data_IF_448712471786
#
_entry.id   IF_448712471786
#
_cell.length_a   1.000
_cell.length_b   1.000
_cell.length_c   1.000
_cell.angle_alpha   90.00
_cell.angle_beta   90.00
_cell.angle_gamma   90.00
#
_symmetry.space_group_name_H-M   'P 1'
#
loop_
_entity.id
_entity.type
_entity.pdbx_description
1 polymer ?
#
# COMPACT_ATOMS: atom_id res chain seq x y z
N UNK A 1 -36.30 17.71 -0.11
CA UNK A 1 -35.77 18.81 -0.62
C UNK A 1 -35.32 18.15 -1.96
N UNK A 2 -35.21 18.31 -3.55
CA UNK A 2 -34.32 17.90 -4.28
C UNK A 2 -32.86 18.58 -4.44
N UNK A 3 -32.24 19.10 -3.87
CA UNK A 3 -30.99 19.70 -3.15
C UNK A 3 -30.28 18.75 -2.19
N UNK A 4 -30.80 17.61 -1.59
CA UNK A 4 -29.92 17.16 -0.71
C UNK A 4 -29.92 15.75 -1.73
N UNK A 5 -30.00 15.74 -2.70
CA UNK A 5 -29.00 14.35 -3.35
C UNK A 5 -27.82 14.82 -3.22
N UNK A 6 -27.31 13.85 -2.24
CA UNK A 6 -25.69 13.98 -1.85
C UNK A 6 -24.91 14.15 -3.35
N UNK A 7 -24.07 15.04 -3.21
CA UNK A 7 -23.17 15.14 -4.37
C UNK A 7 -22.17 13.77 -4.60
N UNK A 8 -22.48 13.15 -5.64
CA UNK A 8 -21.45 11.90 -5.89
C UNK A 8 -19.91 12.77 -6.11
N UNK A 9 -19.26 12.96 -4.91
CA UNK A 9 -17.42 13.31 -5.06
C UNK A 9 -17.19 11.74 -5.93
N UNK A 10 -15.83 11.40 -6.06
CA UNK A 10 -15.21 9.82 -6.84
C UNK A 10 -15.24 9.03 -5.41
N UNK A 11 -16.21 8.73 -4.25
CA UNK A 11 -16.40 7.66 -3.31
C UNK A 11 -17.96 7.70 -3.53
N UNK A 12 -18.57 6.54 -3.83
CA UNK A 12 -19.75 5.93 -3.59
C UNK A 12 -20.26 6.34 -2.43
N UNK A 13 -21.65 6.76 -2.64
CA UNK A 13 -22.38 7.13 -1.16
C UNK A 13 -22.29 6.24 -0.43
N UNK A 14 -22.41 6.08 0.96
CA UNK A 14 -22.36 5.47 2.16
C UNK A 14 -23.34 5.21 3.05
N UNK A 15 -24.67 5.87 2.21
CA UNK A 15 -25.62 5.86 3.00
C UNK A 15 -26.82 5.12 2.14
N UNK A 16 -26.90 4.79 1.27
CA UNK A 16 -27.84 4.02 0.36
C UNK A 16 -27.60 2.54 0.74
N UNK A 17 -28.70 2.47 1.77
CA UNK A 17 -28.75 1.15 1.87
C UNK A 17 -29.53 -0.19 0.73
N UNK A 18 -29.77 -0.04 -0.41
CA UNK A 18 -30.71 -0.72 -1.32
C UNK A 18 -29.87 -2.21 -1.35
N UNK A 19 -30.46 -2.97 -0.39
CA UNK A 19 -30.43 -4.42 -0.66
C UNK A 19 -31.09 -5.16 -1.53
N UNK A 20 -30.50 -5.40 -2.73
CA UNK A 20 -31.36 -5.43 -4.04
C UNK A 20 -30.78 -7.62 -3.42
N UNK A 21 -32.12 -8.29 -3.50
CA UNK A 21 -32.19 -9.61 -3.79
C UNK A 21 -33.05 -10.58 -5.00
N UNK A 22 -31.56 -10.68 -6.07
CA UNK A 22 -31.47 -11.35 -7.61
C UNK A 22 -32.10 -12.56 -7.63
N UNK A 23 -33.00 -13.28 -8.01
CA UNK A 23 -32.62 -14.46 -8.25
C UNK A 23 -32.23 -15.08 -9.28
N UNK A 24 -31.04 -16.03 -9.56
CA UNK A 24 -30.34 -16.09 -10.49
C UNK A 24 -30.64 -17.91 -10.98
N UNK A 25 -30.13 -18.16 -12.73
CA UNK A 25 -30.27 -19.10 -12.61
C UNK A 25 -29.57 -19.97 -12.44
N UNK A 26 -28.67 -19.77 -11.46
CA UNK A 26 -27.91 -20.54 -10.88
C UNK A 26 -27.70 -21.17 -9.30
N UNK A 27 -28.88 -21.68 -8.85
CA UNK A 27 -29.34 -22.03 -7.57
C UNK A 27 -28.18 -22.89 -6.26
N UNK A 28 -28.26 -21.99 -5.16
CA UNK A 28 -27.31 -22.81 -4.56
C UNK A 28 -25.89 -22.18 -4.54
N UNK A 29 -25.62 -21.78 -5.89
CA UNK A 29 -24.18 -21.24 -6.15
C UNK A 29 -23.19 -20.09 -5.81
N UNK A 30 -22.46 -20.01 -5.33
CA UNK A 30 -21.90 -18.61 -5.51
C UNK A 30 -21.16 -17.66 -6.65
N UNK A 31 -22.00 -16.68 -6.38
CA UNK A 31 -21.37 -16.01 -7.94
C UNK A 31 -19.87 -15.01 -8.07
N UNK A 32 -19.36 -14.94 -8.81
CA UNK A 32 -18.41 -14.61 -8.92
C UNK A 32 -17.92 -14.02 -10.94
N UNK A 33 -17.38 -12.93 -10.46
CA UNK A 33 -17.30 -12.65 -11.92
C UNK A 33 -16.07 -11.98 -12.31
N UNK A 34 -15.09 -12.08 -13.60
CA UNK A 34 -13.89 -11.31 -13.97
C UNK A 34 -13.39 -10.17 -13.51
N UNK A 35 -13.97 -9.51 -13.11
CA UNK A 35 -14.16 -7.57 -13.14
C UNK A 35 -14.06 -8.28 -11.52
N UNK A 36 -14.39 -8.75 -10.71
CA UNK A 36 -13.94 -8.84 -8.94
C UNK A 36 -13.42 -9.91 -8.72
N UNK A 37 -12.79 -10.63 -9.69
CA UNK A 37 -12.20 -12.07 -9.46
C UNK A 37 -12.46 -12.98 -7.60
N UNK A 38 -13.28 -12.62 -7.49
CA UNK A 38 -13.89 -13.15 -5.74
C UNK A 38 -14.96 -13.56 -5.87
N UNK A 39 -15.20 -15.19 -5.19
CA UNK A 39 -16.23 -15.50 -4.81
C UNK A 39 -16.99 -15.04 -3.91
N UNK A 40 -18.54 -14.87 -4.16
CA UNK A 40 -19.23 -14.44 -3.50
C UNK A 40 -19.57 -12.47 -3.35
N UNK A 41 -18.64 -12.09 -4.51
CA UNK A 41 -18.61 -10.84 -4.79
C UNK A 41 -19.12 -10.64 -6.29
N UNK A 42 -20.12 -9.73 -6.36
CA UNK A 42 -20.27 -9.26 -7.83
C UNK A 42 -20.58 -7.46 -8.45
N UNK A 43 -20.34 -6.78 -8.92
CA UNK A 43 -20.58 -5.37 -9.75
C UNK A 43 -21.72 -5.49 -9.83
N UNK A 44 -22.58 -4.24 -9.69
CA UNK A 44 -23.84 -3.70 -10.51
C UNK A 44 -24.05 -3.83 -11.70
N UNK A 45 -22.81 -3.67 -12.59
CA UNK A 45 -21.89 -3.32 -14.24
C UNK A 45 -22.15 -4.82 -14.42
N UNK A 46 -21.63 -6.03 -13.49
CA UNK A 46 -21.70 -7.66 -13.94
C UNK A 46 -23.03 -7.98 -14.40
N UNK A 47 -24.52 -6.99 -13.62
CA UNK A 47 -25.67 -7.53 -13.61
C UNK A 47 -26.27 -7.30 -15.10
N UNK A 48 -25.31 -5.69 -15.83
CA UNK A 48 -25.80 -5.47 -17.30
C UNK A 48 -25.33 -6.34 -17.68
N UNK A 49 -23.91 -6.66 -17.92
CA UNK A 49 -22.85 -7.25 -18.62
C UNK A 49 -24.13 -8.78 -18.73
N UNK A 50 -24.35 -9.26 -17.79
CA UNK A 50 -25.05 -10.71 -17.84
C UNK A 50 -26.55 -10.61 -17.96
N UNK A 51 -27.12 -9.57 -18.18
CA UNK A 51 -28.44 -9.60 -18.52
C UNK A 51 -28.06 -9.23 -20.30
N UNK A 52 -27.35 -8.63 -20.88
CA UNK A 52 -27.19 -8.53 -22.36
C UNK A 52 -26.49 -9.81 -23.03
N UNK A 53 -25.81 -10.38 -22.18
CA UNK A 53 -25.03 -11.94 -22.42
C UNK A 53 -26.10 -13.18 -22.54
N UNK A 54 -27.45 -12.60 -21.98
CA UNK A 54 -28.47 -13.33 -22.19
C UNK A 54 -29.15 -13.36 -23.45
N UNK A 55 -29.10 -12.46 -23.96
CA UNK A 55 -29.86 -11.98 -24.96
C UNK A 55 -29.09 -11.73 -25.98
N UNK A 56 -27.62 -12.05 -26.59
CA UNK A 56 -26.87 -12.36 -27.32
C UNK A 56 -26.39 -11.56 -27.95
N UNK A 57 -26.43 -10.18 -26.91
CA UNK A 57 -26.19 -8.72 -26.83
C UNK A 57 -24.62 -8.39 -26.18
N UNK A 58 -23.46 -7.61 -26.87
CA UNK A 58 -23.05 -6.95 -26.03
C UNK A 58 -23.11 -5.44 -25.54
N UNK A 59 -22.98 -5.10 -24.77
CA UNK A 59 -22.34 -3.71 -24.24
C UNK A 59 -21.05 -3.17 -25.13
N UNK A 60 -21.12 -2.69 -26.29
CA UNK A 60 -20.33 -2.50 -27.04
C UNK A 60 -18.90 -1.24 -26.25
N UNK A 61 -18.63 -1.74 -25.27
CA UNK A 61 -17.64 -0.56 -24.68
C UNK A 61 -17.92 0.02 -23.20
N UNK A 62 -19.45 0.20 -23.92
CA UNK A 62 -19.86 1.32 -23.03
C UNK A 62 -20.37 1.36 -21.66
N UNK A 63 -20.02 0.26 -20.80
CA UNK A 63 -20.12 -0.16 -19.55
C UNK A 63 -19.51 -1.36 -18.71
N UNK A 64 -18.20 -0.64 -18.32
CA UNK A 64 -17.37 -1.33 -17.56
C UNK A 64 -17.89 -2.67 -16.76
N UNK A 65 -17.68 -3.90 -17.27
CA UNK A 65 -18.35 -5.09 -16.46
C UNK A 65 -18.08 -6.29 -17.11
N UNK A 66 -18.19 -7.66 -16.56
CA UNK A 66 -18.56 -8.93 -16.50
C UNK A 66 -19.21 -9.60 -16.97
N UNK A 67 -20.06 -10.97 -17.72
CA UNK A 67 -20.75 -11.36 -17.03
C UNK A 67 -20.46 -12.61 -15.87
N UNK A 68 -21.19 -12.45 -14.86
CA UNK A 68 -21.01 -13.52 -13.81
C UNK A 68 -21.63 -14.92 -14.14
N UNK A 69 -20.74 -15.77 -13.48
CA UNK A 69 -20.36 -16.94 -13.11
C UNK A 69 -21.42 -17.80 -12.06
N UNK A 70 -21.56 -18.82 -11.66
CA UNK A 70 -22.00 -19.67 -10.85
C UNK A 70 -20.68 -20.80 -10.69
N UNK A 71 -20.53 -20.61 -8.94
CA UNK A 71 -18.87 -21.46 -8.61
C UNK A 71 -19.61 -22.24 -7.23
N UNK A 72 -19.40 -23.68 -7.40
CA UNK A 72 -20.02 -24.36 -6.13
C UNK A 72 -19.43 -23.61 -5.07
N UNK A 73 -19.88 -24.01 -4.08
CA UNK A 73 -19.77 -23.53 -2.93
C UNK A 73 -20.64 -24.53 -1.59
N UNK A 74 -19.76 -24.24 -0.57
CA UNK A 74 -20.43 -25.12 0.44
C UNK A 74 -22.24 -24.71 0.97
N UNK A 75 -21.79 -23.45 0.97
CA UNK A 75 -22.70 -22.59 1.71
C UNK A 75 -22.87 -21.19 0.75
N UNK A 76 -23.44 -21.39 0.03
CA UNK A 76 -23.47 -19.85 -1.27
C UNK A 76 -24.11 -18.46 -0.35
N UNK A 77 -25.24 -18.55 0.61
CA UNK A 77 -26.06 -17.93 1.23
C UNK A 77 -25.24 -17.25 2.24
N UNK A 78 -24.54 -18.67 2.81
CA UNK A 78 -23.98 -17.69 4.36
C UNK A 78 -22.28 -16.97 3.54
N UNK A 79 -22.16 -17.49 2.78
CA UNK A 79 -21.00 -16.59 2.31
C UNK A 79 -21.35 -15.29 1.90
N UNK A 80 -22.63 -14.99 1.04
CA UNK A 80 -22.60 -13.51 0.98
C UNK A 80 -23.56 -12.94 2.01
N UNK A 81 -24.05 -13.65 2.89
CA UNK A 81 -24.38 -13.06 4.10
C UNK A 81 -22.79 -12.65 5.02
N UNK A 82 -22.02 -13.61 5.75
CA UNK A 82 -20.81 -13.31 6.08
C UNK A 82 -19.66 -11.85 5.33
N UNK A 83 -20.02 -12.08 4.11
CA UNK A 83 -19.17 -10.71 3.17
C UNK A 83 -19.80 -9.45 3.41
N UNK A 84 -21.31 -9.38 3.62
CA UNK A 84 -22.04 -8.68 3.43
C UNK A 84 -22.36 -8.03 4.73
N UNK A 85 -21.83 -8.91 6.07
CA UNK A 85 -22.22 -8.02 7.54
C UNK A 85 -20.36 -8.17 7.57
N UNK A 86 -19.27 -8.28 7.39
CA UNK A 86 -18.08 -8.14 7.43
C UNK A 86 -17.95 -7.01 7.04
N UNK A 87 -18.92 -6.27 5.79
CA UNK A 87 -18.62 -5.08 4.84
C UNK A 87 -19.15 -3.91 5.38
N UNK A 88 -19.98 -4.40 6.14
CA UNK A 88 -21.29 -3.37 6.66
C UNK A 88 -20.28 -2.93 8.14
N UNK A 89 -19.73 -4.01 9.06
CA UNK A 89 -19.20 -3.94 10.23
C UNK A 89 -17.95 -3.15 10.65
N UNK A 90 -16.88 -3.08 8.89
CA UNK A 90 -15.52 -3.09 9.32
C UNK A 90 -15.16 -1.48 9.72
N UNK A 91 -16.36 -0.79 8.85
CA UNK A 91 -15.30 0.62 8.89
C UNK A 91 -15.61 1.23 10.82
N UNK A 92 -16.79 0.49 11.19
CA UNK A 92 -17.11 0.57 12.40
C UNK A 92 -15.95 0.28 13.40
N UNK A 93 -15.64 -0.70 13.01
CA UNK A 93 -14.69 -1.68 14.02
C UNK A 93 -13.34 -1.16 13.81
N UNK A 94 -12.66 -0.97 12.51
CA UNK A 94 -11.28 -1.15 11.96
C UNK A 94 -10.31 0.40 13.21
N UNK A 95 -11.55 1.54 13.40
CA UNK A 95 -10.59 2.69 14.21
C UNK A 95 -10.49 1.95 15.79
N UNK A 96 -11.28 1.53 15.73
CA UNK A 96 -10.90 1.00 17.78
C UNK A 96 -9.87 -0.50 17.41
N UNK A 97 -9.93 -1.37 16.21
CA UNK A 97 -9.20 -2.18 16.51
C UNK A 97 -7.84 -1.70 15.87
N UNK A 98 -7.30 -1.27 15.13
CA UNK A 98 -6.15 -0.78 14.99
C UNK A 98 -5.72 0.49 15.61
N UNK A 99 -6.28 1.38 15.67
CA UNK A 99 -6.85 2.45 16.57
C UNK A 99 -5.71 2.44 17.72
N UNK A 100 -6.25 1.48 18.70
CA UNK A 100 -5.98 0.88 19.88
C UNK A 100 -4.38 0.47 20.05
N UNK A 101 -4.10 -0.44 19.12
CA UNK A 101 -2.71 -1.12 19.08
C UNK A 101 -1.98 0.43 18.59
N UNK A 102 -2.22 1.32 17.29
CA UNK A 102 -0.95 2.22 16.85
C UNK A 102 -1.18 2.86 17.74
N UNK A 103 -1.77 3.22 19.12
CA UNK A 103 -1.45 4.80 20.20
C UNK A 103 -0.28 3.98 20.70
N UNK A 104 0.01 2.77 21.23
CA UNK A 104 1.30 2.11 21.18
C UNK A 104 2.43 3.18 20.45
N UNK A 105 2.66 2.95 19.24
CA UNK A 105 3.24 3.45 18.46
C UNK A 105 3.64 5.43 18.70
N UNK A 106 2.42 5.61 19.18
CA UNK A 106 1.81 7.13 19.37
C UNK A 106 2.91 7.40 20.65
N UNK A 107 2.34 6.57 21.17
CA UNK A 107 3.30 6.65 22.33
C UNK A 107 4.64 6.68 22.37
N UNK A 108 5.49 5.48 21.51
CA UNK A 108 6.72 5.14 21.23
C UNK A 108 7.34 6.30 20.76
N UNK A 109 6.77 6.99 19.69
CA UNK A 109 7.17 8.27 18.67
C UNK A 109 7.14 9.36 19.83
N UNK A 110 6.56 10.02 20.86
CA UNK A 110 6.39 10.89 21.51
C UNK A 110 7.61 11.23 22.07
N UNK A 111 7.86 9.28 22.90
CA UNK A 111 9.47 9.06 23.57
C UNK A 111 10.54 9.05 23.25
N UNK A 112 10.48 8.86 21.37
CA UNK A 112 11.80 8.80 20.75
C UNK A 112 12.31 10.71 20.40
N UNK A 113 11.29 11.57 19.99
CA UNK A 113 10.64 12.63 19.89
C UNK A 113 11.28 13.82 20.43
N UNK A 114 10.45 13.29 21.71
CA UNK A 114 11.02 14.56 22.94
C UNK A 114 12.28 14.09 23.57
N UNK A 115 13.21 14.88 23.11
CA UNK A 115 14.64 14.96 23.90
C UNK A 115 14.91 14.54 25.25
N UNK A 116 14.10 15.10 26.39
CA UNK A 116 14.43 15.09 27.41
C UNK A 116 13.87 13.47 27.88
N UNK A 117 12.96 12.72 27.52
CA UNK A 117 12.45 11.57 27.60
C UNK A 117 13.67 10.69 26.40
N UNK A 118 13.95 10.93 25.47
CA UNK A 118 14.83 9.64 24.32
C UNK A 118 16.12 10.40 25.44
N UNK A 119 16.66 10.97 26.08
CA UNK A 119 17.78 10.64 26.78
C UNK A 119 17.82 9.70 27.71
N UNK A 120 17.17 9.15 28.56
CA UNK A 120 16.68 8.17 29.50
C UNK A 120 16.30 7.14 28.81
N UNK A 121 17.49 6.15 28.58
CA UNK A 121 17.77 5.21 27.92
C UNK A 121 17.13 3.64 27.81
N UNK A 122 16.45 3.70 29.01
CA UNK A 122 15.65 2.89 29.40
C UNK A 122 14.02 2.89 28.75
N UNK A 123 13.76 4.42 28.31
CA UNK A 123 12.49 4.90 28.34
C UNK A 123 12.83 4.97 26.44
N UNK A 124 14.17 5.40 26.43
CA UNK A 124 14.44 5.51 24.87
C UNK A 124 13.89 3.61 24.03
N UNK A 125 14.09 3.02 24.68
CA UNK A 125 14.50 1.24 24.27
C UNK A 125 13.04 1.00 24.09
N UNK A 126 12.09 1.28 24.92
CA UNK A 126 10.81 1.21 25.49
C UNK A 126 10.25 1.82 23.55
N UNK A 127 10.10 3.08 23.85
CA UNK A 127 9.32 4.11 22.98
C UNK A 127 10.29 3.37 21.44
N UNK A 128 11.55 3.02 21.09
CA UNK A 128 11.96 2.33 20.14
C UNK A 128 10.62 1.06 19.58
N UNK A 129 10.63 -0.02 20.86
CA UNK A 129 10.00 -0.90 20.67
C UNK A 129 8.58 -0.83 20.45
N UNK A 130 8.04 0.04 21.18
CA UNK A 130 6.71 0.39 20.39
C UNK A 130 6.34 0.68 19.14
N UNK A 131 7.22 2.08 18.83
CA UNK A 131 7.59 2.70 17.80
C UNK A 131 7.78 1.38 16.41
N UNK A 132 8.47 0.42 16.65
CA UNK A 132 9.20 -0.48 15.87
C UNK A 132 7.75 -1.34 15.64
N UNK A 133 7.07 -1.88 16.66
CA UNK A 133 5.74 -3.02 16.33
C UNK A 133 4.69 -2.22 16.03
N UNK A 134 4.62 -0.87 16.16
CA UNK A 134 2.92 0.02 15.78
C UNK A 134 2.25 -0.71 14.26
N UNK A 135 3.48 -0.83 13.60
CA UNK A 135 2.77 -0.92 11.55
C UNK A 135 2.05 -2.11 12.08
N UNK A 136 2.60 -3.28 12.27
CA UNK A 136 2.33 -4.43 12.40
C UNK A 136 1.01 -4.76 12.78
N UNK A 137 0.07 -3.86 12.69
CA UNK A 137 -1.27 -3.67 13.13
C UNK A 137 -2.08 -3.47 11.38
N UNK A 138 -0.76 -3.06 10.40
CA UNK A 138 -1.59 -3.01 8.80
C UNK A 138 -1.56 -4.44 8.01
N UNK A 139 -0.64 -4.98 8.19
CA UNK A 139 -0.42 -6.56 7.98
C UNK A 139 -1.94 -7.30 8.58
N UNK A 140 -1.57 -7.22 9.98
CA UNK A 140 -2.77 -8.17 10.49
C UNK A 140 -4.00 -7.58 10.59
N UNK A 141 -4.42 -6.51 10.01
CA UNK A 141 -5.65 -6.19 9.49
C UNK A 141 -6.24 -6.74 8.23
N UNK A 142 -4.97 -6.99 7.61
CA UNK A 142 -5.02 -7.65 6.41
C UNK A 142 -5.38 -8.61 5.97
N UNK A 143 -5.08 -9.04 7.35
CA UNK A 143 -5.84 -10.92 7.46
C UNK A 143 -6.39 -11.12 8.51
N UNK A 144 -7.59 -10.31 9.21
CA UNK A 144 -8.41 -10.16 10.08
C UNK A 144 -9.54 -10.95 10.27
N UNK A 145 -9.60 -10.99 8.35
CA UNK A 145 -10.67 -11.92 7.78
C UNK A 145 -10.22 -13.36 8.04
N UNK A 146 -9.54 -13.71 8.98
CA UNK A 146 -8.68 -15.23 8.76
C UNK A 146 -9.94 -15.39 10.36
N UNK A 147 -10.21 -14.84 10.77
CA UNK A 147 -11.24 -15.32 11.65
C UNK A 147 -12.73 -14.80 11.53
N UNK A 148 -13.69 -15.16 11.64
CA UNK A 148 -14.93 -14.70 11.30
C UNK A 148 -15.62 -13.44 12.68
N UNK A 149 -14.69 -12.76 12.46
CA UNK A 149 -14.84 -11.74 13.52
C UNK A 149 -16.18 -10.96 13.95
N UNK A 150 -16.66 -10.60 12.36
CA UNK A 150 -18.07 -9.89 12.58
C UNK A 150 -19.27 -11.26 13.08
N UNK A 151 -19.14 -12.44 13.06
CA UNK A 151 -20.06 -12.88 13.72
C UNK A 151 -20.13 -13.48 15.50
N UNK A 152 -18.82 -12.32 16.25
CA UNK A 152 -19.24 -12.69 17.51
C UNK A 152 -20.09 -11.53 17.66
N UNK A 153 -21.38 -11.86 19.68
CA UNK A 153 -21.76 -11.16 20.20
C UNK A 153 -20.99 -9.58 19.71
N UNK A 154 -19.94 -9.24 19.88
CA UNK A 154 -19.39 -7.62 19.97
C UNK A 154 -18.24 -7.46 18.77
N UNK A 155 -18.51 -7.83 17.67
CA UNK A 155 -17.72 -7.46 16.72
C UNK A 155 -16.41 -6.53 16.56
N UNK A 156 -16.44 -5.54 17.40
CA UNK A 156 -15.60 -4.32 17.39
C UNK A 156 -14.42 -4.92 18.65
N UNK A 157 -14.74 -5.76 19.54
CA UNK A 157 -13.75 -6.31 20.42
C UNK A 157 -13.33 -7.88 19.86
N UNK A 158 -13.56 -8.66 19.00
CA UNK A 158 -13.22 -9.62 18.12
C UNK A 158 -12.26 -9.24 17.64
N UNK A 159 -12.80 -8.12 16.55
CA UNK A 159 -11.67 -7.75 15.73
C UNK A 159 -10.52 -7.15 16.45
N UNK A 160 -10.99 -6.35 17.59
CA UNK A 160 -9.42 -5.41 18.64
C UNK A 160 -8.72 -6.92 19.06
N UNK A 161 -9.44 -7.87 19.20
CA UNK A 161 -8.59 -9.16 19.85
C UNK A 161 -7.99 -9.93 18.38
N UNK A 162 -7.89 -10.24 17.66
CA UNK A 162 -7.49 -10.18 16.59
C UNK A 162 -6.43 -9.20 16.14
N UNK A 163 -6.57 -8.06 15.93
CA UNK A 163 -5.40 -7.70 15.89
C UNK A 163 -4.66 -7.14 17.18
N UNK A 164 -4.96 -7.58 18.22
CA UNK A 164 -4.02 -7.40 19.24
C UNK A 164 -3.45 -8.84 19.35
N UNK A 165 -3.85 -9.91 19.45
CA UNK A 165 -3.44 -11.44 19.24
C UNK A 165 -2.07 -11.13 18.25
N UNK A 166 -2.39 -10.72 17.09
CA UNK A 166 -1.87 -10.69 15.93
C UNK A 166 -0.63 -10.43 15.75
N UNK A 167 -0.99 -8.83 16.06
CA UNK A 167 0.20 -8.10 17.01
C UNK A 167 1.06 -8.28 17.75
N UNK A 168 0.61 -9.23 18.38
CA UNK A 168 1.57 -9.55 20.00
C UNK A 168 2.50 -10.87 19.41
N UNK A 169 1.72 -11.75 18.43
CA UNK A 169 3.09 -12.96 17.74
C UNK A 169 4.40 -12.52 17.06
N UNK A 170 3.55 -11.23 15.92
CA UNK A 170 4.49 -10.37 14.95
C UNK A 170 5.49 -9.98 16.19
N UNK A 171 4.99 -8.84 17.24
CA UNK A 171 6.30 -8.47 18.06
C UNK A 171 6.81 -9.38 18.87
N UNK A 172 7.07 -10.66 19.12
CA UNK A 172 7.88 -11.66 19.34
C UNK A 172 8.96 -11.53 18.27
N UNK A 173 8.52 -11.64 17.25
CA UNK A 173 9.27 -11.96 16.14
C UNK A 173 10.44 -10.86 16.27
N UNK A 174 9.30 -9.57 15.93
CA UNK A 174 10.33 -8.14 16.22
C UNK A 174 11.21 -8.17 16.95
N UNK A 175 11.01 -8.33 18.26
CA UNK A 175 11.72 -7.98 19.89
C UNK A 175 13.00 -9.12 20.18
N UNK A 176 12.69 -10.40 19.86
CA UNK A 176 13.46 -11.61 20.55
C UNK A 176 14.18 -11.75 19.61
N UNK A 177 14.17 -11.95 18.63
CA UNK A 177 15.34 -12.11 17.55
C UNK A 177 16.63 -11.58 17.55
N UNK A 178 17.82 -12.53 16.78
CA UNK A 178 19.31 -11.75 17.02
C UNK A 178 19.39 -10.65 16.83
N UNK A 179 18.28 -10.24 15.58
CA UNK A 179 18.49 -8.90 15.43
C UNK A 179 18.60 -7.78 16.25
N UNK A 180 17.87 -8.29 17.54
CA UNK A 180 17.52 -7.14 18.46
C UNK A 180 19.33 -6.51 19.32
N UNK A 181 19.88 -7.41 18.68
CA UNK A 181 21.69 -6.80 18.99
C UNK A 181 22.27 -4.96 18.34
N UNK A 182 21.27 -5.08 17.37
CA UNK A 182 21.75 -3.52 16.48
C UNK A 182 20.57 -3.23 16.76
N UNK A 183 20.17 -1.75 16.96
CA UNK A 183 19.20 -0.25 16.80
C UNK A 183 18.57 -0.79 15.51
N UNK A 184 19.02 -0.99 14.24
CA UNK A 184 17.97 -1.45 13.56
C UNK A 184 17.43 -2.22 12.81
N UNK A 185 17.88 -3.40 13.41
CA UNK A 185 17.53 -4.80 13.44
C UNK A 185 15.61 -4.69 13.59
N UNK A 186 15.35 -4.66 15.04
CA UNK A 186 13.73 -4.10 15.33
C UNK A 186 12.46 -3.88 14.33
N UNK A 187 13.36 -2.39 13.73
CA UNK A 187 12.52 -1.58 12.43
C UNK A 187 12.75 -2.31 11.30
N UNK A 188 13.83 -2.94 11.27
CA UNK A 188 14.39 -3.32 9.86
C UNK A 188 13.38 -4.83 10.16
N UNK A 189 13.53 -5.67 10.44
CA UNK A 189 12.22 -7.22 10.32
C UNK A 189 10.77 -6.67 10.68
N UNK A 190 10.67 -5.29 11.46
CA UNK A 190 8.72 -5.43 11.39
C UNK A 190 8.55 -4.45 9.76
N UNK A 191 9.48 -3.99 9.22
CA UNK A 191 9.47 -2.96 7.64
C UNK A 191 9.57 -4.58 7.00
N UNK A 192 10.57 -5.34 6.91
CA UNK A 192 10.21 -6.68 6.02
C UNK A 192 8.71 -7.34 6.34
N UNK A 193 8.45 -7.51 7.31
CA UNK A 193 7.07 -8.30 7.79
C UNK A 193 6.00 -7.70 6.84
N UNK A 194 5.61 -6.03 7.37
CA UNK A 194 5.04 -5.08 7.03
C UNK A 194 5.04 -5.48 5.16
N UNK A 195 6.32 -5.15 4.68
CA UNK A 195 5.95 -5.20 3.27
C UNK A 195 5.78 -7.05 2.56
N UNK A 196 6.54 -7.65 3.31
CA UNK A 196 6.67 -9.20 3.07
C UNK A 196 5.24 -9.97 3.14
N UNK A 197 4.17 -9.60 4.46
CA UNK A 197 2.94 -10.40 4.42
C UNK A 197 2.10 -9.57 3.40
N UNK A 198 2.15 -8.09 3.20
CA UNK A 198 0.97 -7.50 2.52
C UNK A 198 1.18 -8.34 0.51
N UNK A 199 3.05 -8.07 0.42
CA UNK A 199 3.35 -8.66 -0.74
C UNK A 199 2.88 -10.46 -1.06
N UNK A 200 2.85 -11.21 0.17
CA UNK A 200 2.33 -12.42 0.08
C UNK A 200 1.09 -12.77 0.01
N UNK A 201 -0.10 -12.10 0.79
CA UNK A 201 -1.43 -12.06 0.56
C UNK A 201 -1.52 -11.40 -0.76
N UNK A 202 -1.22 -10.51 -1.38
CA UNK A 202 -1.64 -10.13 -3.05
C UNK A 202 -1.36 -11.21 -3.77
N UNK A 203 -0.35 -11.60 -3.53
CA UNK A 203 0.77 -12.82 -4.05
C UNK A 203 -0.46 -14.01 -4.35
N UNK A 204 -1.12 -14.40 -3.04
CA UNK A 204 -2.58 -15.98 -3.25
C UNK A 204 -3.51 -15.04 -3.71
N UNK A 205 -3.81 -14.06 -4.41
CA UNK A 205 -5.04 -13.65 -5.06
C UNK A 205 -5.86 -13.27 -4.09
N UNK A 206 -5.07 -12.13 -2.93
CA UNK A 206 -5.84 -11.06 -1.98
C UNK A 206 -7.30 -11.71 -1.30
N UNK A 207 -7.67 -12.91 -0.98
CA UNK A 207 -8.24 -13.62 -0.28
C UNK A 207 -9.23 -12.87 0.96
N UNK A 208 -7.78 -12.23 1.91
CA UNK A 208 -8.01 -11.85 2.94
C UNK A 208 -8.22 -10.26 2.78
N UNK A 209 -8.22 -9.66 1.58
CA UNK A 209 -8.43 -8.31 1.36
C UNK A 209 -9.76 -7.74 1.54
N UNK A 210 -10.61 -8.47 1.08
CA UNK A 210 -12.34 -8.49 1.42
C UNK A 210 -12.73 -8.35 2.40
N UNK A 211 -13.50 -6.98 2.78
CA UNK A 211 -13.38 -6.74 3.92
C UNK A 211 -13.19 -6.68 5.53
N UNK A 212 -11.57 -6.92 4.85
CA UNK A 212 -11.16 -6.69 6.18
C UNK A 212 -10.42 -5.29 6.89
N UNK A 213 -10.21 -4.97 7.34
CA UNK A 213 -9.30 -3.32 7.74
C UNK A 213 -8.10 -3.02 6.67
N UNK A 214 -8.23 -1.77 5.99
CA UNK A 214 -7.32 -1.58 4.88
C UNK A 214 -7.22 -2.52 3.51
N UNK A 215 -8.41 -3.64 3.77
CA UNK A 215 -8.40 -3.85 2.91
C UNK A 215 -9.35 -3.37 1.39
N UNK A 216 -9.91 -4.19 0.74
CA UNK A 216 -10.56 -3.61 -0.30
C UNK A 216 -12.05 -3.77 0.25
N UNK A 217 -12.84 -2.55 0.13
CA UNK A 217 -14.18 -2.65 0.76
C UNK A 217 -15.22 -2.63 -0.38
N UNK A 218 -15.92 -3.93 -0.37
CA UNK A 218 -16.97 -3.82 -1.74
C UNK A 218 -18.04 -2.57 -1.85
N UNK A 219 -18.27 -2.28 -0.63
CA UNK A 219 -19.54 -0.97 -1.13
C UNK A 219 -18.87 -0.34 -1.30
N UNK A 220 -17.46 0.56 -1.37
CA UNK A 220 -16.83 1.30 -2.03
C UNK A 220 -16.46 1.16 -3.65
N UNK A 221 -16.70 0.05 -3.72
CA UNK A 221 -16.45 -0.33 -5.36
C UNK A 221 -14.75 -0.06 -5.85
N UNK A 222 -13.49 0.27 -5.22
CA UNK A 222 -12.60 0.79 -5.70
C UNK A 222 -11.83 -0.22 -6.25
N UNK A 223 -10.60 -1.45 -5.64
CA UNK A 223 -10.76 -2.71 -5.93
C UNK A 223 -10.50 -3.73 -5.18
N UNK A 224 -10.81 -4.78 -5.97
CA UNK A 224 -10.72 -5.95 -4.65
C UNK A 224 -10.35 -7.29 -4.89
N UNK A 225 -9.11 -7.11 -5.55
CA UNK A 225 -7.67 -7.77 -5.34
C UNK A 225 -6.57 -7.52 -5.96
N UNK A 226 -5.22 -7.89 -5.54
CA UNK A 226 -3.85 -7.44 -5.63
C UNK A 226 -3.64 -5.98 -4.80
N UNK A 227 -2.37 -5.01 -5.42
CA UNK A 227 -1.85 -4.40 -4.95
C UNK A 227 -2.58 -2.92 -4.92
N UNK A 228 -3.43 -2.75 -4.47
CA UNK A 228 -4.16 -1.26 -4.00
C UNK A 228 -3.16 -0.09 -3.82
N UNK A 229 -3.26 1.26 -4.60
CA UNK A 229 -2.28 1.95 -4.10
C UNK A 229 -1.91 2.62 -3.33
N UNK A 230 -2.94 2.20 -1.86
CA UNK A 230 -2.35 2.27 -0.75
C UNK A 230 -1.48 1.43 0.04
N UNK A 231 -2.14 -0.10 -0.47
CA UNK A 231 -1.14 -1.41 -0.26
C UNK A 231 0.27 -0.89 -0.81
N UNK A 232 0.54 -0.79 -2.03
CA UNK A 232 1.46 0.12 -2.59
C UNK A 232 2.35 0.75 -2.10
N UNK A 233 1.81 1.78 -1.30
CA UNK A 233 2.41 2.96 -1.05
C UNK A 233 3.27 2.70 0.84
N UNK A 234 2.39 1.75 1.15
CA UNK A 234 3.10 0.57 2.16
C UNK A 234 4.32 -0.33 2.33
N UNK A 235 3.75 -1.06 1.22
CA UNK A 235 5.18 -1.73 0.67
C UNK A 235 6.24 -1.09 0.19
N UNK A 236 6.10 0.09 -0.52
CA UNK A 236 7.07 0.87 -1.11
C UNK A 236 7.83 1.39 -0.04
N UNK A 237 7.23 2.13 1.05
CA UNK A 237 7.54 2.17 2.50
C UNK A 237 8.83 1.32 3.47
N UNK A 238 8.13 0.61 3.18
CA UNK A 238 8.09 -0.51 4.57
C UNK A 238 9.49 -1.38 3.62
N UNK A 239 9.66 -1.67 2.65
CA UNK A 239 10.73 -2.20 1.94
C UNK A 239 12.04 -1.74 1.53
N UNK A 240 11.86 -0.16 1.47
CA UNK A 240 12.84 0.97 1.57
C UNK A 240 13.53 1.30 3.12
N UNK A 241 12.70 0.96 4.07
CA UNK A 241 13.23 1.13 5.22
C UNK A 241 13.60 -0.29 5.83
N UNK A 242 13.41 -1.40 5.19
CA UNK A 242 14.05 -3.12 5.41
C UNK A 242 14.79 -2.82 4.93
N UNK A 243 15.49 -2.32 3.60
CA UNK A 243 16.80 -2.17 2.76
C UNK A 243 17.72 -0.97 3.71
N UNK A 244 17.35 -0.37 4.25
CA UNK A 244 17.71 0.64 4.59
C UNK A 244 18.10 -0.05 6.37
N UNK A 245 18.02 -0.56 6.94
CA UNK A 245 18.09 -1.33 7.97
C UNK A 245 19.26 -2.59 7.58
N UNK A 246 18.55 -3.54 6.88
CA UNK A 246 19.86 -4.49 6.06
C UNK A 246 21.59 -3.60 5.23
N UNK A 247 21.16 -2.66 5.04
CA UNK A 247 22.12 -1.56 4.52
C UNK A 247 23.12 -1.62 5.64
N UNK A 248 23.03 -1.18 6.82
CA UNK A 248 23.55 -1.13 8.13
C UNK A 248 24.50 -2.19 8.50
N UNK A 249 23.84 -3.62 7.89
CA UNK A 249 24.98 -4.31 8.35
C UNK A 249 25.66 -4.72 7.26
N UNK A 250 25.04 -4.83 5.86
CA UNK A 250 26.04 -5.07 4.55
C UNK A 250 26.45 -4.19 4.20
N UNK A 251 27.86 -4.63 4.07
CA UNK A 251 29.27 -3.70 3.86
C UNK A 251 29.55 -3.67 2.66
N UNK A 252 29.11 -4.44 1.59
CA UNK A 252 29.89 -4.35 0.06
C UNK A 252 28.97 -3.61 -1.26
N UNK A 253 28.85 -2.55 -1.74
CA UNK A 253 28.28 -2.14 -2.81
C UNK A 253 27.05 -3.10 -3.30
N UNK A 254 28.08 -4.39 -4.30
CA UNK A 254 27.52 -5.47 -4.94
C UNK A 254 26.48 -6.21 -3.98
N UNK A 255 26.16 -6.28 -3.00
CA UNK A 255 25.31 -6.98 -1.74
C UNK A 255 24.34 -6.21 -1.93
N UNK A 256 24.53 -4.81 -1.48
CA UNK A 256 23.18 -3.62 -1.44
C UNK A 256 22.55 -3.65 -2.96
N UNK A 257 23.23 -3.63 -4.17
CA UNK A 257 22.38 -4.05 -5.70
C UNK A 257 21.50 -5.06 -5.41
N UNK A 258 22.12 -5.91 -5.30
CA UNK A 258 21.21 -7.58 -5.26
C UNK A 258 20.32 -7.46 -4.33
N UNK A 259 20.52 -6.92 -2.99
CA UNK A 259 19.46 -7.28 -2.54
C UNK A 259 17.88 -5.75 -3.04
N UNK A 260 18.57 -4.99 -3.23
CA UNK A 260 17.59 -3.99 -4.02
C UNK A 260 16.94 -4.17 -4.96
N UNK A 261 18.01 -4.90 -6.16
CA UNK A 261 17.10 -5.77 -7.27
C UNK A 261 16.01 -6.87 -6.58
N UNK A 262 16.64 -7.30 -5.77
CA UNK A 262 16.29 -8.95 -5.49
C UNK A 262 14.90 -8.53 -4.87
N UNK A 263 14.36 -7.23 -4.17
CA UNK A 263 12.93 -6.92 -3.67
C UNK A 263 12.40 -6.04 -4.60
N UNK A 264 13.13 -5.03 -5.29
CA UNK A 264 12.48 -5.38 -6.76
C UNK A 264 11.81 -5.79 -7.23
N UNK A 265 12.32 -6.47 -7.77
CA UNK A 265 11.88 -7.87 -8.72
C UNK A 265 10.73 -8.23 -8.23
N UNK A 266 10.94 -8.84 -6.66
CA UNK A 266 9.76 -9.43 -6.23
C UNK A 266 8.78 -8.59 -5.91
N UNK A 267 8.53 -7.13 -5.57
CA UNK A 267 7.65 -5.76 -5.71
C UNK A 267 7.02 -5.98 -6.99
N UNK A 268 7.71 -6.08 -8.20
CA UNK A 268 7.46 -5.86 -9.79
C UNK A 268 6.53 -7.13 -10.16
N UNK A 269 7.18 -8.48 -9.94
CA UNK A 269 5.97 -9.62 -9.91
C UNK A 269 5.12 -9.82 -9.40
N UNK A 270 4.62 -9.05 -7.74
CA UNK A 270 3.05 -9.05 -7.64
C UNK A 270 2.69 -8.07 -7.99
N UNK A 271 2.89 -6.80 -8.28
CA UNK A 271 2.25 -5.56 -9.27
C UNK A 271 2.06 -5.60 -10.28
N UNK A 272 3.04 -6.68 -11.44
CA UNK A 272 2.37 -6.58 -12.80
C UNK A 272 1.99 -8.19 -13.19
N UNK A 273 2.04 -9.57 -12.28
CA UNK A 273 1.28 -10.54 -12.39
C UNK A 273 -0.37 -10.40 -12.42
N UNK A 274 -0.94 -10.63 -13.73
CA UNK A 274 -2.64 -10.60 -14.00
C UNK A 274 -3.10 -11.58 -13.09
N UNK A 275 -2.85 -12.50 -12.49
CA UNK A 275 -3.21 -13.13 -11.30
C UNK A 275 -2.86 -12.76 -10.14
N UNK A 276 -2.51 -12.15 -9.73
CA UNK A 276 -1.97 -10.89 -8.83
C UNK A 276 -2.69 -9.56 -9.00
N UNK A 277 -3.72 -9.17 -9.22
CA UNK A 277 -4.03 -7.84 -9.68
C UNK A 277 -3.76 -6.97 -10.41
N UNK A 278 -2.74 -7.00 -10.96
CA UNK A 278 -1.86 -6.43 -12.59
C UNK A 278 -2.37 -4.77 -12.06
N UNK A 279 -1.70 -4.00 -11.69
CA UNK A 279 -1.33 -2.56 -11.64
C UNK A 279 -0.58 -1.88 -12.32
N UNK A 280 -1.00 -1.45 -13.10
CA UNK A 280 0.32 -0.64 -14.07
C UNK A 280 1.16 0.59 -13.63
N UNK A 281 0.20 1.40 -12.41
CA UNK A 281 0.96 2.12 -12.10
C UNK A 281 1.81 2.32 -11.13
N UNK A 282 1.41 0.88 -10.34
CA UNK A 282 2.44 0.54 -8.94
C UNK A 282 3.65 -0.06 -9.66
N UNK A 283 3.12 -0.84 -11.35
CA UNK A 283 4.55 -1.18 -11.65
C UNK A 283 5.38 -0.25 -11.99
N UNK A 284 4.71 0.98 -12.87
CA UNK A 284 5.50 1.92 -13.44
C UNK A 284 6.50 2.67 -12.33
N UNK A 285 6.33 2.74 -11.10
CA UNK A 285 6.66 3.27 -10.11
C UNK A 285 7.84 2.52 -9.46
N UNK A 286 8.00 1.40 -9.43
CA UNK A 286 8.87 0.59 -8.65
C UNK A 286 9.85 0.24 -9.55
N UNK A 287 10.55 0.55 -10.80
CA UNK A 287 11.31 0.23 -11.30
C UNK A 287 12.37 2.03 -11.23
N UNK A 288 11.21 3.24 -11.33
CA UNK A 288 12.42 3.79 -11.07
C UNK A 288 13.16 4.38 -9.33
N UNK A 289 11.84 3.28 -8.82
CA UNK A 289 12.18 3.20 -7.10
C UNK A 289 13.92 2.56 -7.04
N UNK A 290 13.19 1.59 -7.16
CA UNK A 290 14.19 0.58 -6.98
C UNK A 290 15.34 0.56 -7.62
N UNK A 291 15.49 0.70 -8.84
CA UNK A 291 16.25 0.73 -9.99
C UNK A 291 17.04 2.60 -9.31
N UNK A 292 17.13 3.14 -9.39
CA UNK A 292 17.27 4.43 -9.00
C UNK A 292 18.51 4.08 -7.41
N UNK A 293 17.79 3.07 -6.34
CA UNK A 293 18.31 2.94 -5.14
C UNK A 293 19.06 2.22 -5.46
N UNK A 294 19.25 1.17 -6.84
CA UNK A 294 20.54 0.23 -7.04
C UNK A 294 21.46 1.02 -7.81
N UNK A 295 21.37 2.07 -8.85
CA UNK A 295 22.23 2.36 -8.75
C UNK A 295 23.02 4.13 -7.96
N UNK A 296 22.28 4.21 -6.91
CA UNK A 296 22.92 4.89 -5.85
C UNK A 296 23.94 4.33 -5.06
N UNK A 297 23.15 2.96 -4.61
CA UNK A 297 24.19 2.10 -4.02
C UNK A 297 25.27 1.28 -4.53
N UNK A 298 25.38 1.05 -5.66
CA UNK A 298 26.13 0.43 -6.46
C UNK A 298 27.80 1.54 -6.34
N UNK A 299 27.57 2.84 -6.35
CA UNK A 299 29.09 3.80 -6.22
C UNK A 299 28.90 4.28 -7.25
N UNK A 300 28.51 3.94 -8.60
CA UNK A 300 28.48 4.57 -9.80
C UNK A 300 28.59 6.15 -9.93
N UNK A 301 28.83 6.36 -10.52
CA UNK A 301 28.32 8.10 -10.73
C UNK A 301 27.28 8.46 -11.68
N UNK A 302 26.36 8.70 -10.71
CA UNK A 302 24.95 9.25 -11.68
C UNK A 302 25.10 10.48 -12.49
N UNK A 303 24.47 10.01 -14.20
CA UNK A 303 24.51 10.97 -15.48
C UNK A 303 22.93 10.74 -15.77
N UNK A 304 21.88 11.62 -16.51
CA UNK A 304 21.48 11.42 -17.41
C UNK A 304 20.76 10.79 -17.28
N UNK A 305 21.67 9.72 -18.49
CA UNK A 305 21.81 8.73 -19.15
C UNK A 305 21.09 7.56 -18.45
N UNK A 306 21.58 7.13 -17.38
CA UNK A 306 20.96 6.34 -16.24
C UNK A 306 19.29 6.60 -16.04
N UNK A 307 19.24 7.85 -16.03
CA UNK A 307 18.28 7.79 -15.34
C UNK A 307 16.96 7.85 -16.20
N UNK A 308 17.30 8.22 -18.06
CA UNK A 308 16.37 7.77 -18.84
C UNK A 308 16.54 5.94 -19.33
N UNK A 309 17.75 5.52 -19.18
CA UNK A 309 17.55 3.85 -18.98
C UNK A 309 16.28 3.55 -18.27
N UNK A 310 16.41 3.88 -16.73
CA UNK A 310 15.63 3.66 -16.30
C UNK A 310 14.07 3.73 -16.81
N UNK A 311 13.87 4.90 -16.87
CA UNK A 311 12.40 5.38 -17.50
C UNK A 311 12.00 4.91 -18.83
N UNK A 312 13.18 4.51 -19.58
CA UNK A 312 12.60 3.68 -20.96
C UNK A 312 12.72 2.13 -20.81
N UNK A 313 13.66 1.52 -19.91
CA UNK A 313 13.01 0.28 -19.34
C UNK A 313 12.29 -0.19 -18.71
N UNK A 314 11.60 0.71 -17.79
CA UNK A 314 10.64 1.00 -16.66
C UNK A 314 9.41 0.52 -17.73
N UNK A 315 9.08 1.61 -18.75
CA UNK A 315 7.76 1.68 -19.59
C UNK A 315 8.56 0.40 -20.27
N UNK A 316 9.18 0.25 -21.31
CA UNK A 316 9.15 -1.31 -22.12
C UNK A 316 8.70 -2.50 -21.05
N UNK A 317 9.34 -2.74 -20.14
CA UNK A 317 8.78 -3.49 -19.28
C UNK A 317 7.33 -3.53 -18.95
N UNK A 318 6.21 -2.66 -18.74
CA UNK A 318 5.23 -2.46 -18.63
C UNK A 318 4.12 -2.35 -19.72
N UNK A 319 4.88 -2.03 -21.11
CA UNK A 319 4.49 -2.15 -22.29
C UNK A 319 4.61 -3.35 -22.82
N UNK A 320 5.40 -4.44 -22.38
CA UNK A 320 5.79 -5.79 -22.19
C UNK A 320 4.87 -6.45 -22.13
N UNK A 321 4.50 -6.37 -20.94
CA UNK A 321 3.33 -7.22 -20.02
C UNK A 321 2.09 -6.73 -20.15
N UNK A 322 1.82 -5.03 -20.78
CA UNK A 322 0.26 -5.24 -21.29
C UNK A 322 -0.18 -5.55 -22.24
N UNK A 323 0.83 -5.94 -23.34
CA UNK A 323 1.39 -6.67 -24.76
C UNK A 323 0.76 -8.05 -24.78
N UNK A 324 1.43 -8.70 -23.50
CA UNK A 324 1.34 -10.13 -23.38
C UNK A 324 -0.38 -10.27 -22.53
N UNK A 325 -0.95 -9.39 -21.93
CA UNK A 325 -2.34 -9.21 -21.60
C UNK A 325 -3.40 -8.97 -22.63
N UNK A 326 -2.57 -8.53 -23.53
CA UNK A 326 -3.78 -8.31 -24.45
C UNK A 326 -3.85 -9.00 -25.49
N UNK A 327 -2.88 -10.05 -25.61
CA UNK A 327 -3.00 -10.88 -26.12
C UNK A 327 -3.78 -12.21 -25.83
N UNK A 328 -4.42 -11.79 -24.61
CA UNK A 328 -5.44 -12.95 -24.50
C UNK A 328 -6.51 -13.02 -24.37
N UNK A 329 -7.44 -13.55 -24.33
CA UNK A 329 -8.86 -13.35 -25.32
C UNK A 329 -9.86 -12.24 -24.18
N UNK A 330 -10.18 -11.19 -25.19
CA UNK A 330 -10.87 -10.32 -24.69
C UNK A 330 -11.43 -10.48 -23.04
N UNK A 331 -12.02 -11.37 -23.31
CA UNK A 331 -12.84 -11.84 -21.51
C UNK A 331 -11.72 -12.07 -20.72
N UNK A 332 -10.51 -12.26 -21.02
CA UNK A 332 -9.60 -12.58 -19.50
C UNK A 332 -9.03 -11.41 -19.67
N UNK A 333 -8.83 -10.20 -20.68
CA UNK A 333 -7.67 -9.10 -20.99
C UNK A 333 -8.31 -8.47 -18.94
N UNK A 334 -7.04 -7.97 -18.50
CA UNK A 334 -7.19 -7.11 -17.60
C UNK A 334 -6.95 -5.25 -18.21
N UNK A 335 -6.73 -4.15 -17.07
CA UNK A 335 -6.92 -3.11 -17.74
C UNK A 335 -5.61 -3.06 -18.57
N UNK A 336 -4.74 -3.73 -17.90
CA UNK A 336 -3.42 -3.65 -18.85
C UNK A 336 -3.45 -4.03 -20.00
N UNK A 337 -4.22 -5.20 -20.66
CA UNK A 337 -4.37 -4.95 -21.98
C UNK A 337 -5.24 -4.49 -22.68
N UNK A 338 -6.58 -3.81 -22.23
CA UNK A 338 -7.08 -2.70 -22.63
C UNK A 338 -6.37 -1.39 -22.75
N UNK A 339 -5.08 -1.22 -22.10
CA UNK A 339 -4.59 0.16 -22.14
C UNK A 339 -3.85 0.08 -23.46
N UNK A 340 -3.94 -1.29 -24.00
CA UNK A 340 -3.01 -1.40 -25.65
C UNK A 340 -4.39 -1.02 -26.67
N UNK A 341 -5.69 -1.24 -26.28
CA UNK A 341 -6.58 -0.85 -27.39
C UNK A 341 -6.61 0.70 -27.28
N UNK A 342 -6.34 1.48 -26.17
CA UNK A 342 -6.61 2.86 -25.94
C UNK A 342 -5.50 3.44 -26.60
N UNK A 343 -4.36 2.74 -26.62
CA UNK A 343 -3.33 3.19 -26.77
C UNK A 343 -2.93 3.46 -28.60
N UNK A 344 -3.29 2.38 -29.24
CA UNK A 344 -3.73 1.45 -30.44
C UNK A 344 -4.77 2.67 -31.16
N UNK A 345 -5.95 3.05 -30.76
CA UNK A 345 -6.95 3.48 -31.16
C UNK A 345 -6.78 5.97 -30.78
N UNK A 346 -5.39 6.11 -30.13
CA UNK A 346 -4.60 7.23 -30.27
C UNK A 346 -5.24 7.94 -29.47
N UNK A 347 -6.32 7.10 -28.04
CA UNK A 347 -6.10 8.01 -26.91
C UNK A 347 -5.52 8.36 -25.83
N UNK A 348 -4.54 7.56 -25.87
CA UNK A 348 -3.55 7.67 -24.72
C UNK A 348 -3.32 9.39 -24.22
N UNK A 349 -3.70 10.48 -25.08
CA UNK A 349 -3.78 11.25 -24.28
C UNK A 349 -5.04 12.01 -23.63
N UNK A 350 -5.96 10.97 -23.95
CA UNK A 350 -7.19 11.69 -23.21
C UNK A 350 -7.23 10.93 -21.60
N UNK A 351 -6.86 9.63 -21.50
CA UNK A 351 -6.59 8.93 -20.67
C UNK A 351 -5.45 9.17 -19.69
N UNK A 352 -4.63 9.92 -19.89
CA UNK A 352 -3.61 11.15 -19.49
C UNK A 352 -3.74 12.26 -18.63
N UNK A 353 -4.96 12.83 -19.65
CA UNK A 353 -5.42 13.95 -19.08
C UNK A 353 -6.74 13.88 -17.84
N UNK A 354 -7.48 12.56 -18.13
CA UNK A 354 -8.16 12.27 -17.38
C UNK A 354 -8.14 11.87 -15.66
N UNK A 355 -6.69 11.09 -16.21
CA UNK A 355 -6.23 10.68 -14.80
C UNK A 355 -5.37 11.87 -14.05
N UNK A 356 -5.04 12.70 -14.49
CA UNK A 356 -4.49 13.95 -13.86
C UNK A 356 -5.70 14.90 -13.42
N UNK A 357 -6.50 14.97 -14.22
CA UNK A 357 -7.86 15.13 -13.74
C UNK A 357 -8.17 14.28 -12.54
N UNK A 358 -8.58 13.30 -12.39
CA UNK A 358 -8.92 12.85 -10.90
C UNK A 358 -8.18 13.18 -10.13
N UNK A 359 -6.55 12.84 -10.13
CA UNK A 359 -5.75 13.60 -9.01
C UNK A 359 -5.90 15.21 -8.51
N UNK A 360 -6.69 15.46 -9.63
CA UNK A 360 -6.69 16.96 -9.34
C UNK A 360 -8.14 17.31 -8.54
N UNK A 361 -8.81 16.63 -9.02
CA UNK A 361 -10.23 16.66 -8.43
C UNK A 361 -10.28 15.96 -7.00
N UNK A 362 -9.14 14.72 -6.77
CA UNK A 362 -9.24 14.05 -4.76
C UNK A 362 -8.77 15.36 -4.68
N UNK A 363 -7.39 16.15 -5.12
CA UNK A 363 -6.76 17.00 -4.16
C UNK A 363 -7.60 18.17 -4.04
N UNK A 364 -8.52 19.12 -4.18
CA UNK A 364 -8.91 19.77 -4.56
C UNK A 364 -10.55 19.67 -3.51
N UNK A 365 -11.06 18.05 -4.20
CA UNK A 365 -12.53 17.71 -3.79
C UNK A 365 -12.61 17.49 -1.74
N UNK A 366 -10.92 16.94 -1.73
CA UNK A 366 -10.82 16.71 -0.15
C UNK A 366 -9.83 17.25 0.60
N UNK A 367 -10.18 18.32 1.46
CA UNK A 367 -9.39 19.39 1.98
C UNK A 367 -8.54 18.72 2.69
N UNK A 368 -8.79 17.56 3.08
CA UNK A 368 -7.70 16.08 4.00
C UNK A 368 -6.65 15.85 3.42
N UNK A 369 -7.14 15.23 1.74
CA UNK A 369 -6.13 14.66 0.89
C UNK A 369 -5.43 16.10 0.42
N UNK A 370 -5.89 17.11 0.35
CA UNK A 370 -4.78 18.23 -0.15
C UNK A 370 -3.72 18.78 1.23
N UNK A 371 -4.15 18.77 2.14
CA UNK A 371 -3.08 18.64 3.55
C UNK A 371 -2.20 17.85 3.47
N UNK A 372 -2.92 16.66 3.26
CA UNK A 372 -1.65 15.79 3.21
C UNK A 372 -0.74 15.66 2.61
N UNK A 373 -1.33 16.26 0.81
CA UNK A 373 -0.16 16.71 -0.06
C UNK A 373 1.16 17.84 0.36
N UNK A 374 0.38 18.73 1.00
CA UNK A 374 1.19 19.95 1.53
C UNK A 374 1.83 19.26 2.22
N UNK A 375 2.20 18.67 3.11
CA UNK A 375 2.60 17.99 4.16
C UNK A 375 3.42 17.04 3.60
N UNK A 376 2.95 16.51 2.77
CA UNK A 376 4.16 14.95 1.94
C UNK A 376 5.08 16.03 0.87
N UNK A 377 5.47 17.22 0.38
CA UNK A 377 5.98 18.23 -0.09
C UNK A 377 7.13 18.65 0.69
N UNK A 378 6.24 19.41 1.97
CA UNK A 378 7.01 19.69 3.16
C UNK A 378 7.52 18.56 3.88
N UNK A 379 7.47 17.13 4.10
CA UNK A 379 8.42 15.99 4.87
C UNK A 379 9.37 15.78 3.61
N UNK A 380 9.02 15.62 2.35
CA UNK A 380 10.13 15.36 1.01
C UNK A 380 11.36 16.44 1.30
N UNK A 381 10.87 17.66 1.41
CA UNK A 381 11.55 18.75 1.24
C UNK A 381 12.79 18.39 3.16
N UNK A 382 11.88 18.13 4.06
CA UNK A 382 12.68 17.94 5.19
C UNK A 382 12.99 16.88 5.39
N UNK A 383 13.20 15.14 4.50
CA UNK A 383 14.04 14.71 4.82
C UNK A 383 15.36 14.02 4.06
N UNK A 384 15.02 15.41 2.69
CA UNK A 384 16.20 15.36 1.63
C UNK A 384 17.12 16.19 2.49
N UNK A 385 16.31 17.44 2.80
CA UNK A 385 17.97 18.82 3.06
C UNK A 385 17.87 18.85 5.17
N UNK A 386 18.51 17.59 6.07
CA UNK A 386 18.28 17.84 6.92
C UNK A 386 19.46 18.73 7.84
N UNK A 387 20.27 19.60 6.56
CA UNK A 387 21.31 20.41 7.37
C UNK A 387 20.87 21.31 7.55
N UNK A 388 19.91 22.09 6.33
CA UNK A 388 19.27 23.22 6.19
C UNK A 388 18.33 23.41 7.05
N UNK A 389 17.37 22.26 7.19
CA UNK A 389 16.35 22.94 8.22
C UNK A 389 16.90 22.34 9.69
N UNK A 390 18.21 21.86 10.02
CA UNK A 390 18.85 22.02 11.18
C UNK A 390 18.35 20.78 12.12
N UNK A 391 17.79 19.27 10.81
CA UNK A 391 17.40 18.01 11.73
C UNK A 391 18.87 17.55 12.55
N UNK A 392 19.34 18.25 13.48
CA UNK A 392 20.67 17.02 13.49
C UNK A 392 20.85 15.88 13.71
N UNK A 393 19.44 15.20 14.20
CA UNK A 393 19.66 13.82 14.47
C UNK A 393 19.67 13.25 13.37
N UNK A 394 18.85 13.34 12.10
CA UNK A 394 18.59 13.11 10.36
C UNK A 394 20.07 13.05 10.12
N UNK A 395 20.73 14.40 10.07
CA UNK A 395 22.27 14.83 9.76
C UNK A 395 23.01 13.70 10.41
N UNK A 396 22.95 13.54 11.71
CA UNK A 396 23.93 12.27 12.25
C UNK A 396 23.76 11.15 11.93
N UNK A 397 22.06 10.72 11.46
CA UNK A 397 22.22 9.55 11.04
C UNK A 397 22.47 9.19 9.59
N UNK A 398 23.27 10.35 8.64
CA UNK A 398 23.78 10.34 7.07
C UNK A 398 24.82 10.36 7.46
N UNK A 399 26.13 11.10 8.88
CA UNK A 399 26.63 10.92 8.79
C UNK A 399 27.37 9.28 9.08
N UNK A 400 26.77 8.73 9.93
CA UNK A 400 27.08 7.42 10.55
C UNK A 400 26.47 6.08 9.67
N UNK A 401 25.44 6.65 8.54
CA UNK A 401 25.10 5.78 7.31
C UNK A 401 25.05 6.75 6.36
N UNK A 402 26.09 6.70 5.53
CA UNK A 402 25.73 7.47 4.34
C UNK A 402 25.19 7.22 2.97
N UNK A 403 24.06 5.79 3.25
CA UNK A 403 23.00 4.94 2.59
C UNK A 403 21.79 5.56 2.59
N UNK A 404 21.73 5.62 4.11
CA UNK A 404 20.00 6.83 4.86
C UNK A 404 19.66 7.47 3.98
N UNK A 405 20.75 8.23 3.30
CA UNK A 405 20.37 9.29 2.17
C UNK A 405 19.96 9.03 0.71
N UNK A 406 20.77 8.06 0.68
CA UNK A 406 20.23 7.57 -0.84
C UNK A 406 18.87 6.51 -1.05
N UNK A 407 18.78 5.95 0.29
CA UNK A 407 17.36 5.49 0.57
C UNK A 407 16.13 6.49 0.57
N UNK A 408 16.21 7.59 1.36
CA UNK A 408 15.54 8.73 1.53
C UNK A 408 14.98 9.09 -0.26
N UNK A 409 16.18 9.12 -0.65
CA UNK A 409 15.79 10.02 -1.99
C UNK A 409 15.10 8.88 -3.07
N UNK A 410 15.46 8.00 -3.14
CA UNK A 410 15.02 6.91 -4.07
C UNK A 410 13.10 6.85 -3.32
N UNK A 411 12.94 6.28 -2.46
CA UNK A 411 11.79 6.59 -1.69
C UNK A 411 10.77 7.85 -2.08
N UNK A 412 11.32 9.11 -1.95
CA UNK A 412 10.78 10.35 -2.60
C UNK A 412 10.67 10.25 -3.92
N UNK A 413 11.85 9.93 -4.69
CA UNK A 413 11.44 9.72 -5.92
C UNK A 413 10.25 8.49 -6.62
N UNK A 414 10.23 7.40 -5.98
CA UNK A 414 9.34 6.17 -6.07
C UNK A 414 7.67 6.59 -6.06
N UNK A 415 7.67 7.67 -4.68
CA UNK A 415 6.62 7.95 -4.09
C UNK A 415 5.78 8.94 -5.28
N UNK A 416 6.28 10.27 -5.64
CA UNK A 416 6.30 10.80 -6.71
C UNK A 416 5.87 10.61 -8.09
N UNK A 417 6.70 9.60 -8.57
CA UNK A 417 6.55 9.06 -9.48
C UNK A 417 4.96 7.86 -9.45
N UNK A 418 4.70 7.37 -8.30
CA UNK A 418 3.79 6.66 -8.19
C UNK A 418 2.50 7.43 -7.56
N UNK A 419 2.57 8.58 -7.47
CA UNK A 419 1.67 9.59 -7.03
C UNK A 419 1.12 10.11 -8.83
N UNK A 420 1.93 10.68 -9.79
CA UNK A 420 1.97 10.77 -11.19
C UNK A 420 1.08 9.33 -11.81
N UNK A 421 1.51 8.07 -12.16
CA UNK A 421 1.18 7.45 -12.65
C UNK A 421 -0.33 6.59 -11.98
N UNK A 422 -0.35 6.78 -11.07
CA UNK A 422 -2.01 5.82 -10.22
C UNK A 422 -2.78 7.12 -10.11
N UNK A 423 -4.07 6.62 -9.89
CA UNK A 423 -5.18 7.17 -9.91
C UNK A 423 -5.57 7.63 -8.69
N UNK A 424 -5.49 7.22 -7.70
CA UNK A 424 -5.73 7.55 -5.94
C UNK A 424 -4.18 8.03 -5.45
N UNK A 425 -3.38 8.63 -6.62
CA UNK A 425 -1.52 9.60 -5.81
C UNK A 425 -1.92 9.90 -3.90
N UNK A 426 -2.56 10.51 -3.85
CA UNK A 426 -2.88 11.25 -2.76
C UNK A 426 -2.63 9.87 -1.79
N UNK A 427 -3.66 9.23 -1.86
CA UNK A 427 -3.56 8.06 -1.08
C UNK A 427 -2.35 7.18 -0.47
N UNK A 428 -1.88 6.63 -1.58
CA UNK A 428 -0.32 5.97 -1.74
C UNK A 428 0.36 6.74 -0.68
N UNK A 429 0.60 8.31 -1.11
CA UNK A 429 1.20 9.10 -0.33
C UNK A 429 1.11 9.21 1.09
N UNK A 430 0.37 9.34 1.27
CA UNK A 430 -0.72 9.05 2.56
C UNK A 430 -0.38 7.92 3.35
N UNK A 431 -0.34 6.65 2.67
CA UNK A 431 0.22 5.64 3.36
C UNK A 431 1.35 5.78 3.44
N UNK A 432 2.22 5.69 2.84
CA UNK A 432 3.78 5.65 2.20
C UNK A 432 4.03 6.39 3.44
N UNK A 433 3.68 7.74 3.85
CA UNK A 433 4.32 8.77 4.75
C UNK A 433 3.55 7.86 6.73
N UNK A 434 2.33 7.45 6.48
CA UNK A 434 2.58 7.13 7.88
C UNK A 434 3.20 5.69 7.94
N UNK A 435 3.79 4.99 7.21
CA UNK A 435 4.96 3.96 7.55
C UNK A 435 6.48 4.62 7.72
N UNK A 436 6.67 5.62 6.85
CA UNK A 436 7.83 6.58 7.05
C UNK A 436 7.82 7.40 8.74
N UNK A 437 6.92 7.90 9.07
CA UNK A 437 6.86 8.66 10.25
C UNK A 437 6.45 7.97 11.24
N UNK A 438 6.20 6.44 11.33
CA UNK A 438 6.48 5.38 12.25
C UNK A 438 7.62 4.81 12.72
N UNK A 439 8.33 4.16 11.76
CA UNK A 439 9.23 3.48 11.37
C UNK A 439 11.08 4.28 11.53
N UNK A 440 11.27 5.54 10.46
CA UNK A 440 11.87 6.75 10.48
C UNK A 440 12.46 7.26 12.08
N UNK A 441 11.66 7.67 13.09
CA UNK A 441 12.22 7.88 14.33
C UNK A 441 13.05 7.25 14.94
N UNK A 442 12.87 6.32 15.18
CA UNK A 442 13.46 4.77 16.12
C UNK A 442 14.67 4.74 15.64
N UNK A 443 14.87 4.91 14.45
CA UNK A 443 16.15 4.83 13.62
C UNK A 443 17.20 5.89 14.16
N UNK A 444 16.60 7.11 14.22
CA UNK A 444 17.69 8.52 14.77
C UNK A 444 18.44 8.12 15.85
N UNK A 445 19.85 8.43 15.84
CA UNK A 445 20.69 8.59 17.07
C UNK A 445 19.98 9.27 18.27
N UNK A 446 20.39 8.64 19.04
CA UNK A 446 20.02 9.52 20.72
C UNK A 446 20.53 11.08 20.37
N UNK A 447 19.56 11.99 21.39
CA UNK A 447 19.94 13.32 21.46
C UNK A 447 20.97 13.53 22.10
N UNK A 448 22.10 14.98 21.39
CA UNK A 448 23.14 15.00 22.18
C UNK A 448 22.71 15.64 23.30
N UNK A 449 23.44 15.62 24.50
CA UNK A 449 23.71 16.67 25.52
C UNK A 449 23.62 17.97 25.27
N UNK A 450 22.91 18.83 26.32
CA UNK A 450 22.86 20.39 26.00
C UNK A 450 24.19 20.62 26.17
N UNK A 451 24.83 21.66 25.29
CA UNK A 451 26.03 22.09 25.25
C UNK A 451 27.55 21.81 24.56
N UNK A 452 27.26 20.43 24.11
CA UNK A 452 28.21 19.85 23.44
C UNK A 452 27.96 20.22 21.91
N UNK A 453 28.65 21.42 20.83
CA UNK A 453 28.49 21.47 19.45
C UNK A 453 29.25 20.68 18.87
N UNK A 454 29.12 19.63 17.71
CA UNK A 454 29.29 19.14 16.94
C UNK A 454 30.98 19.34 16.45
N UNK A 455 31.57 20.45 16.95
CA UNK A 455 32.79 20.36 16.27
C UNK A 455 34.12 19.72 17.04
N UNK A 456 33.77 19.00 18.38
CA UNK A 456 34.60 18.35 19.13
C UNK A 456 34.88 17.12 18.95
N UNK A 457 34.55 16.08 18.30
CA UNK A 457 34.48 15.04 17.61
C UNK A 457 34.76 14.57 15.96
N UNK A 458 35.48 16.17 15.34
CA UNK A 458 36.64 15.79 14.42
C UNK A 458 37.60 16.15 15.07
#
# INVERSE_FOLDING_TARGET
>A
HPEEVERTGAVASRTVGLQVAMDTALPGQALTSGATKQTGVVMITDVVATVLSSHDASADGLIPGQPFRGTDSDDAQQLAWDRSEAARLVDAATVPALGSWLALGVIGLVIVLVPALARRRRLAAVGRALAAVAPLALPVGLCASLVPWWRADSPTLALAGVVWGGCALLSVLVLAGPWRRSRFGPVGVSAALVAGIILAESAVGSRLQLSSPLGAQPISGGRFYGLSNHLFGMVLAAAMMALLCLFTAVRTPRARVLWTVGVGLAVAAVCVAPSMGADFGSGLATVPAFGLLALLVSGIRLRVWHVLALGIGGAAAVLSVSFLDWLRPPEDRTHLGRFIDELLSGELLSVIVRKLAQNIAMATGYWALALVLVLAVLASIAILMPRRLRWRRLAALDAAQPVAHRVRIALVVGAWVGYAVNDTGPVLIAAMLGIWLALLPPTLPDPLPAGRTTEQRV
#
